data_IF_978375484457
#
_entry.id   IF_978375484457
#
_cell.length_a   1.000
_cell.length_b   1.000
_cell.length_c   1.000
_cell.angle_alpha   90.00
_cell.angle_beta   90.00
_cell.angle_gamma   90.00
#
_symmetry.space_group_name_H-M   'P 1'
#
loop_
_entity.id
_entity.type
_entity.pdbx_description
1 polymer ?
#
# COMPACT_ATOMS: atom_id res chain seq x y z
N UNK A 1 15.70 25.74 -3.33
CA UNK A 1 15.77 25.68 -4.49
C UNK A 1 14.57 24.82 -4.82
N UNK A 2 13.65 25.00 -5.96
CA UNK A 2 12.23 24.35 -6.40
C UNK A 2 12.47 22.80 -6.44
N UNK A 3 12.07 22.03 -6.44
CA UNK A 3 12.33 20.55 -6.99
C UNK A 3 11.88 20.27 -8.24
N UNK A 4 12.49 19.81 -9.01
CA UNK A 4 12.41 19.47 -10.63
C UNK A 4 10.91 18.83 -10.30
N UNK A 5 10.38 19.35 -12.08
CA UNK A 5 8.75 19.04 -12.09
C UNK A 5 9.56 17.86 -12.60
N UNK A 6 8.96 16.43 -12.21
CA UNK A 6 9.06 15.51 -13.01
C UNK A 6 7.51 15.01 -13.77
N UNK A 7 7.87 13.98 -14.53
CA UNK A 7 6.33 13.62 -15.61
C UNK A 7 6.18 12.73 -14.21
N UNK A 8 4.46 12.46 -14.23
CA UNK A 8 3.80 11.92 -13.65
C UNK A 8 4.33 10.17 -13.04
N UNK A 9 3.92 9.97 -12.10
CA UNK A 9 4.22 8.37 -11.81
C UNK A 9 5.73 8.08 -11.88
N UNK A 10 6.70 9.29 -11.78
CA UNK A 10 8.18 9.03 -12.04
C UNK A 10 8.54 8.72 -10.24
N UNK A 11 9.23 7.23 -10.41
CA UNK A 11 9.58 6.94 -9.15
C UNK A 11 10.30 8.04 -8.06
N UNK A 12 11.14 8.64 -9.05
CA UNK A 12 12.39 9.13 -8.32
C UNK A 12 11.57 10.35 -7.22
N UNK A 13 10.01 10.94 -7.53
CA UNK A 13 9.07 11.11 -6.61
C UNK A 13 8.99 10.99 -5.15
N UNK A 14 9.65 10.16 -4.86
CA UNK A 14 9.49 9.01 -3.69
C UNK A 14 10.62 9.64 -2.85
N UNK A 15 12.40 9.43 -3.68
CA UNK A 15 13.41 9.97 -2.93
C UNK A 15 13.75 11.42 -2.88
N UNK A 16 13.10 11.92 -3.62
CA UNK A 16 12.73 13.61 -3.47
C UNK A 16 12.32 13.77 -2.04
N UNK A 17 11.18 13.29 -1.60
CA UNK A 17 10.60 13.50 -0.41
C UNK A 17 10.88 12.44 0.58
N UNK A 18 11.89 11.58 0.70
CA UNK A 18 12.57 11.30 1.53
C UNK A 18 12.41 11.13 3.19
N UNK A 19 12.98 12.94 2.94
CA UNK A 19 12.88 12.94 4.15
C UNK A 19 11.24 13.67 5.17
N UNK A 20 10.42 13.02 4.32
CA UNK A 20 9.17 13.32 4.91
C UNK A 20 8.21 12.53 5.49
N UNK A 21 8.58 10.94 4.93
CA UNK A 21 7.91 9.83 5.42
C UNK A 21 7.01 9.68 6.58
N UNK A 22 8.14 9.99 7.71
CA UNK A 22 7.55 10.01 8.99
C UNK A 22 7.18 11.46 9.53
N UNK A 23 6.79 12.03 8.77
CA UNK A 23 6.45 13.12 9.46
C UNK A 23 4.80 13.51 9.61
N UNK A 24 4.22 13.62 10.38
CA UNK A 24 2.53 13.53 10.98
C UNK A 24 1.79 14.11 10.11
N UNK A 25 2.32 15.24 9.19
CA UNK A 25 1.83 16.47 8.79
C UNK A 25 2.68 16.77 7.58
N UNK A 26 3.09 15.84 7.11
CA UNK A 26 4.14 15.70 5.63
C UNK A 26 3.31 15.33 4.90
N UNK A 27 4.27 15.21 3.39
CA UNK A 27 3.25 14.58 2.41
C UNK A 27 2.69 13.36 2.09
N UNK A 28 3.56 12.29 2.80
CA UNK A 28 3.19 10.61 3.18
C UNK A 28 2.07 10.46 4.24
N UNK A 29 1.65 11.71 5.09
CA UNK A 29 0.71 11.59 5.92
C UNK A 29 -0.33 10.68 5.38
N UNK A 30 -1.13 10.73 4.56
CA UNK A 30 -2.10 10.01 3.98
C UNK A 30 -1.22 8.22 4.04
N UNK A 31 -0.67 8.31 3.77
CA UNK A 31 -0.15 6.74 2.96
C UNK A 31 -0.02 6.02 4.70
N UNK A 32 0.17 6.83 5.72
CA UNK A 32 0.51 6.37 7.31
C UNK A 32 -1.10 5.83 7.78
N UNK A 33 -2.09 6.57 7.59
CA UNK A 33 -2.95 6.50 7.46
C UNK A 33 -4.04 5.41 7.01
N UNK A 34 -3.55 5.37 5.35
CA UNK A 34 -3.92 4.08 4.34
C UNK A 34 -3.09 2.57 5.39
N UNK A 35 -1.89 2.70 5.82
CA UNK A 35 -1.35 1.37 6.38
C UNK A 35 -1.92 1.21 8.05
N UNK A 36 -2.31 2.22 8.43
CA UNK A 36 -3.11 1.91 9.98
C UNK A 36 -4.30 0.94 8.90
N UNK A 37 -5.24 1.85 8.27
CA UNK A 37 -6.47 0.80 7.71
C UNK A 37 -6.48 -0.53 7.42
N UNK A 38 -5.24 -0.76 6.71
CA UNK A 38 -4.51 -1.31 5.95
C UNK A 38 -4.31 -2.74 7.07
N UNK A 39 -3.57 -2.51 8.16
CA UNK A 39 -3.09 -3.28 9.16
C UNK A 39 -4.78 -4.27 9.88
N UNK A 40 -5.79 -3.61 9.69
CA UNK A 40 -6.91 -4.29 9.96
C UNK A 40 -7.33 -5.79 9.33
N UNK A 41 -6.89 -5.78 8.49
CA UNK A 41 -6.62 -6.75 7.54
C UNK A 41 -5.76 -7.77 7.53
N UNK A 42 -4.75 -7.66 8.54
CA UNK A 42 -3.86 -8.30 8.74
C UNK A 42 -4.23 -9.55 10.01
N UNK A 43 -4.10 -10.81 10.46
CA UNK A 43 -3.82 -11.62 11.08
C UNK A 43 -3.34 -11.94 11.64
N UNK A 44 -3.48 -11.81 13.20
CA UNK A 44 -2.37 -12.59 14.26
C UNK A 44 -1.56 -13.68 13.19
N UNK A 45 0.09 -13.71 13.95
CA UNK A 45 0.21 -14.46 13.54
C UNK A 45 -0.15 -16.00 14.26
N UNK A 46 -0.32 -16.74 13.91
CA UNK A 46 -0.35 -18.27 14.13
C UNK A 46 0.48 -19.04 14.59
N UNK A 47 1.61 -18.80 13.84
CA UNK A 47 2.48 -19.59 14.71
C UNK A 47 4.28 -18.64 14.70
N UNK A 48 5.28 -19.06 15.69
CA UNK A 48 6.69 -18.78 15.45
C UNK A 48 7.09 -18.80 14.18
N UNK A 49 7.89 -17.21 14.23
CA UNK A 49 8.22 -17.23 12.49
C UNK A 49 7.36 -17.34 10.93
N UNK A 50 6.28 -17.06 11.72
CA UNK A 50 5.18 -16.18 10.69
C UNK A 50 5.90 -14.88 10.11
N UNK A 51 6.17 -15.29 8.90
CA UNK A 51 6.25 -14.48 7.63
C UNK A 51 5.29 -13.32 7.35
N UNK A 52 5.12 -11.76 7.42
CA UNK A 52 4.95 -11.12 6.57
C UNK A 52 5.77 -10.88 5.10
N UNK A 53 5.82 -10.43 4.24
CA UNK A 53 6.23 -9.44 3.06
C UNK A 53 5.26 -8.83 2.49
N UNK A 54 5.99 -7.42 2.69
CA UNK A 54 5.53 -5.82 2.57
C UNK A 54 6.16 -5.78 1.09
N UNK A 55 5.12 -5.32 0.35
CA UNK A 55 5.74 -5.40 -1.42
C UNK A 55 5.74 -3.57 -1.33
N UNK A 56 6.49 -3.10 -1.94
CA UNK A 56 6.29 -1.62 -2.06
C UNK A 56 6.38 -1.31 -0.89
N UNK A 57 7.32 -1.82 0.31
CA UNK A 57 7.34 -1.02 1.77
C UNK A 57 6.96 0.79 1.40
N UNK A 58 8.09 1.33 0.92
CA UNK A 58 8.36 2.56 1.23
C UNK A 58 8.94 2.77 2.38
N UNK A 59 9.06 4.07 2.78
CA UNK A 59 9.62 4.11 4.11
C UNK A 59 8.96 3.17 5.16
N UNK A 60 8.45 2.16 4.93
CA UNK A 60 8.32 1.22 6.43
C UNK A 60 7.05 1.44 6.81
N UNK A 61 6.23 2.59 6.63
CA UNK A 61 4.65 3.20 7.43
C UNK A 61 3.65 2.27 7.89
N UNK A 62 3.79 1.00 7.37
CA UNK A 62 2.91 -0.40 7.96
C UNK A 62 4.13 -0.60 9.33
N UNK A 63 4.63 -0.77 9.41
CA UNK A 63 5.68 -1.38 10.75
C UNK A 63 5.23 -1.10 12.27
N UNK A 64 4.66 0.51 12.72
CA UNK A 64 4.19 0.60 13.77
C UNK A 64 2.79 -0.34 14.01
N UNK A 65 2.14 -0.72 12.71
CA UNK A 65 0.49 -0.80 12.67
C UNK A 65 0.41 -2.36 12.89
N UNK A 66 2.18 -3.17 13.04
CA UNK A 66 2.12 -4.84 12.93
C UNK A 66 2.41 -5.26 14.18
N UNK A 67 3.13 -4.05 15.17
CA UNK A 67 3.45 -4.68 16.88
C UNK A 67 2.19 -5.25 17.39
N UNK A 68 2.51 -6.50 18.24
CA UNK A 68 1.71 -7.24 18.99
C UNK A 68 1.13 -8.45 17.82
N UNK A 69 1.15 -8.46 16.44
CA UNK A 69 0.62 -9.45 15.66
C UNK A 69 1.76 -10.89 15.17
N UNK A 70 2.84 -10.65 15.57
CA UNK A 70 3.36 -11.71 16.05
C UNK A 70 4.32 -12.22 14.85
N UNK A 71 4.30 -11.40 13.53
CA UNK A 71 4.86 -11.37 12.46
C UNK A 71 6.17 -11.21 12.30
N UNK A 72 6.88 -11.59 11.64
CA UNK A 72 8.88 -11.37 11.18
C UNK A 72 8.37 -10.56 9.66
N UNK A 73 8.80 -8.90 9.97
CA UNK A 73 7.84 -8.29 8.97
C UNK A 73 9.07 -8.32 7.96
N UNK A 74 9.20 -8.38 6.84
CA UNK A 74 10.26 -8.37 5.88
C UNK A 74 9.72 -7.00 4.54
N UNK A 75 10.25 -5.88 4.61
CA UNK A 75 9.85 -4.79 3.52
C UNK A 75 10.80 -5.27 2.20
N UNK A 76 10.07 -4.95 0.97
CA UNK A 76 10.83 -5.39 -0.16
C UNK A 76 10.46 -3.69 -0.73
N UNK A 77 11.25 -3.19 -1.39
CA UNK A 77 11.27 -1.68 -2.13
C UNK A 77 12.12 -1.56 -3.20
N UNK A 78 12.07 -0.55 -4.75
CA UNK A 78 13.11 -0.94 -5.64
C UNK A 78 14.24 0.71 -4.77
N UNK A 79 13.46 1.33 -4.35
CA UNK A 79 14.00 2.38 -4.03
C UNK A 79 14.77 2.47 -3.01
N UNK A 80 16.48 2.61 -3.13
CA UNK A 80 16.72 2.66 -2.25
C UNK A 80 17.21 3.57 -0.74
N UNK A 81 16.66 4.98 -1.46
CA UNK A 81 16.51 5.81 -0.45
C UNK A 81 15.29 5.30 0.73
N UNK A 82 13.89 5.08 0.16
CA UNK A 82 12.98 4.72 1.01
C UNK A 82 13.16 3.18 1.72
N UNK A 83 14.03 2.24 1.18
CA UNK A 83 14.59 0.96 1.84
C UNK A 83 15.56 1.90 3.02
N UNK A 84 16.31 2.95 3.18
CA UNK A 84 17.28 3.58 3.93
C UNK A 84 16.32 4.10 5.58
N UNK A 85 14.98 4.70 4.84
CA UNK A 85 14.13 5.14 5.47
C UNK A 85 13.62 4.28 6.15
N UNK A 86 13.20 2.96 5.70
CA UNK A 86 12.36 1.98 6.62
C UNK A 86 13.67 1.64 7.33
N UNK A 87 14.84 1.17 6.93
CA UNK A 87 15.95 -0.08 8.08
C UNK A 87 15.57 1.02 9.51
N UNK A 88 16.13 2.28 8.96
CA UNK A 88 15.97 3.31 10.40
C UNK A 88 14.97 3.60 11.07
N UNK A 89 13.76 2.90 10.66
CA UNK A 89 12.64 2.76 11.14
C UNK A 89 12.24 1.27 12.06
N UNK A 90 13.30 0.47 12.02
CA UNK A 90 12.93 -1.11 12.34
C UNK A 90 13.50 -1.29 11.81
N UNK A 91 12.55 -1.68 10.35
CA UNK A 91 12.24 -2.59 9.35
C UNK A 91 13.10 -3.33 8.69
N UNK A 92 13.12 -4.56 8.80
CA UNK A 92 14.27 -5.85 8.08
C UNK A 92 13.56 -5.77 6.08
N UNK A 93 14.49 -5.01 5.57
CA UNK A 93 14.26 -4.31 3.87
C UNK A 93 15.02 -5.03 3.40
N UNK A 94 14.87 -5.23 2.42
CA UNK A 94 15.36 -5.75 0.83
C UNK A 94 15.56 -4.90 0.01
N UNK A 95 16.29 -4.64 -1.00
CA UNK A 95 15.98 -4.09 -2.36
C UNK A 95 15.74 -4.89 -3.20
N UNK A 96 14.55 -4.40 -4.02
CA UNK A 96 13.70 -5.61 -5.25
C UNK A 96 12.61 -5.37 -5.66
N UNK A 97 12.01 -5.72 -6.90
CA UNK A 97 11.14 -5.33 -7.50
C UNK A 97 9.77 -6.46 -7.21
N UNK A 98 8.89 -5.62 -7.00
CA UNK A 98 7.44 -5.83 -6.52
C UNK A 98 7.25 -7.13 -7.81
N UNK A 99 7.37 -7.19 -8.73
CA UNK A 99 7.15 -7.76 -9.96
C UNK A 99 8.25 -9.23 -9.91
N UNK A 100 8.89 -9.65 -9.08
CA UNK A 100 10.01 -10.30 -9.04
C UNK A 100 10.78 -10.34 -7.72
N UNK A 101 10.23 -10.91 -6.39
CA UNK A 101 10.70 -11.02 -5.02
C UNK A 101 11.58 -11.82 -4.93
N UNK A 102 12.56 -11.92 -3.69
CA UNK A 102 13.80 -12.48 -3.67
C UNK A 102 13.77 -13.51 -2.92
N UNK A 103 12.01 -14.04 -2.98
CA UNK A 103 11.75 -15.20 -2.36
C UNK A 103 10.98 -16.27 -2.91
N UNK A 104 11.63 -17.74 -2.33
CA UNK A 104 10.67 -18.31 -2.74
C UNK A 104 9.34 -18.77 -3.22
N UNK A 105 8.77 -20.03 -3.47
CA UNK A 105 7.15 -20.07 -3.57
C UNK A 105 6.69 -20.29 -2.44
N UNK A 106 5.41 -19.84 -1.82
CA UNK A 106 5.15 -20.13 -0.78
C UNK A 106 5.25 -20.48 0.59
N UNK A 107 6.79 -18.99 0.96
CA UNK A 107 7.04 -19.27 2.24
C UNK A 107 6.41 -17.99 2.90
N UNK A 108 5.54 -17.06 2.81
CA UNK A 108 5.23 -16.05 3.46
C UNK A 108 3.83 -16.62 3.66
N UNK A 109 3.10 -16.45 5.25
CA UNK A 109 1.95 -16.33 5.70
C UNK A 109 0.91 -15.41 5.53
N UNK A 110 1.34 -13.40 5.06
CA UNK A 110 0.74 -12.97 4.91
C UNK A 110 1.58 -12.08 4.10
N UNK A 111 0.88 -11.22 2.95
CA UNK A 111 1.61 -10.20 1.78
C UNK A 111 0.77 -9.22 1.94
N UNK A 112 1.59 -8.04 2.09
CA UNK A 112 0.89 -7.02 1.32
C UNK A 112 1.39 -6.25 0.29
N UNK A 113 0.45 -5.61 -0.45
CA UNK A 113 0.98 -4.99 -1.78
C UNK A 113 0.37 -3.52 -1.54
N UNK A 114 0.36 -2.94 -0.65
CA UNK A 114 -0.23 -1.40 -0.03
C UNK A 114 0.43 0.13 -1.56
N UNK A 115 -0.64 0.11 -1.79
CA UNK A 115 -0.48 1.45 -2.92
C UNK A 115 0.50 1.03 -3.87
N UNK A 116 1.03 0.34 -4.48
CA UNK A 116 1.70 -0.25 -5.43
C UNK A 116 1.00 -0.29 -6.93
N UNK A 117 -0.20 -1.06 -7.10
CA UNK A 117 -0.19 -1.69 -8.08
C UNK A 117 -0.66 -0.90 -9.53
N UNK A 118 -1.07 0.84 -9.04
CA UNK A 118 -1.21 1.92 -9.73
C UNK A 118 0.10 2.72 -10.31
N UNK A 119 1.20 2.03 -9.49
CA UNK A 119 2.36 2.49 -10.29
C UNK A 119 3.12 2.00 -11.00
N UNK A 120 3.01 0.59 -11.07
CA UNK A 120 3.59 -0.49 -12.19
C UNK A 120 2.90 -0.28 -13.67
N UNK A 121 3.62 -1.14 -14.41
CA UNK A 121 3.03 -1.25 -16.03
C UNK A 121 2.11 -2.49 -16.15
N UNK A 122 2.53 -3.43 -15.22
CA UNK A 122 2.12 -4.66 -14.97
C UNK A 122 1.89 -4.78 -13.91
N UNK A 123 0.40 -4.83 -13.49
CA UNK A 123 -0.65 -5.22 -11.77
C UNK A 123 -0.66 -6.22 -11.96
N UNK A 124 -0.69 -7.32 -13.11
CA UNK A 124 -1.43 -8.26 -13.17
C UNK A 124 -0.18 -9.06 -12.37
N UNK A 125 1.28 -8.93 -13.29
CA UNK A 125 2.29 -9.37 -12.58
C UNK A 125 2.93 -9.48 -10.96
N UNK A 126 2.42 -8.38 -10.43
CA UNK A 126 2.41 -7.75 -9.01
C UNK A 126 1.75 -8.98 -8.10
N UNK A 127 0.32 -8.99 -8.82
CA UNK A 127 -0.34 -9.90 -8.12
C UNK A 127 0.24 -11.44 -8.10
N UNK A 128 0.23 -11.64 -9.34
CA UNK A 128 1.35 -13.12 -9.26
C UNK A 128 1.80 -12.97 -8.52
N UNK A 129 2.92 -12.48 -8.41
CA UNK A 129 4.19 -12.72 -7.89
C UNK A 129 3.72 -12.20 -5.83
N UNK A 130 2.65 -11.78 -5.69
CA UNK A 130 2.06 -12.00 -4.27
C UNK A 130 1.80 -12.86 -4.34
N UNK A 131 1.02 -13.54 -4.99
CA UNK A 131 0.16 -14.95 -4.96
C UNK A 131 1.26 -16.25 -4.66
N UNK A 132 2.36 -15.95 -5.44
CA UNK A 132 3.65 -17.29 -6.14
C UNK A 132 4.26 -17.03 -4.37
N UNK A 133 4.39 -16.30 -3.97
CA UNK A 133 5.09 -16.00 -2.32
C UNK A 133 4.57 -16.33 -1.75
N UNK A 134 3.20 -15.73 -1.74
CA UNK A 134 2.20 -16.54 -0.53
C UNK A 134 1.75 -18.08 -0.45
N UNK A 135 1.97 -18.56 0.42
CA UNK A 135 1.78 -19.70 1.19
C UNK A 135 0.16 -20.11 1.28
N UNK A 136 -0.31 -21.69 0.84
CA UNK A 136 -1.47 -21.75 1.11
C UNK A 136 -1.74 -21.82 2.08
N UNK A 137 -3.60 -20.70 2.52
CA UNK A 137 -3.91 -20.79 3.76
C UNK A 137 -3.43 -19.22 4.07
N UNK A 138 -2.31 -18.81 3.49
CA UNK A 138 -1.63 -17.39 4.02
C UNK A 138 -2.69 -16.36 3.30
N UNK A 139 -2.79 -15.20 3.63
CA UNK A 139 -3.73 -13.70 3.36
C UNK A 139 -3.06 -12.73 2.56
N UNK A 140 -3.39 -12.39 1.61
CA UNK A 140 -2.94 -11.28 0.71
C UNK A 140 -4.05 -10.01 1.16
N UNK A 141 -3.34 -8.72 1.29
CA UNK A 141 -3.45 -7.43 1.46
C UNK A 141 -3.49 -6.53 0.50
N UNK A 142 -3.58 -5.66 0.21
CA UNK A 142 -3.85 -4.75 -1.10
C UNK A 142 -4.86 -3.43 -0.48
N UNK A 143 -4.12 -2.49 -1.34
CA UNK A 143 -4.70 -0.80 -1.72
C UNK A 143 -5.17 -0.30 -2.80
N UNK A 144 -5.49 0.14 -3.41
CA UNK A 144 -5.03 0.36 -4.55
C UNK A 144 -6.25 1.98 -5.60
N UNK A 145 -5.76 2.19 -6.23
CA UNK A 145 -7.03 3.23 -6.72
C UNK A 145 -7.88 2.60 -8.26
N UNK A 146 -9.16 2.78 -7.98
CA UNK A 146 -9.91 2.40 -9.35
C UNK A 146 -9.51 3.05 -10.55
N UNK A 147 -9.99 2.01 -11.60
CA UNK A 147 -9.93 2.63 -12.98
C UNK A 147 -11.36 3.04 -13.10
N UNK A 148 -11.90 4.25 -12.34
CA UNK A 148 -13.00 4.81 -13.09
C UNK A 148 -12.66 6.53 -12.97
N UNK A 149 -13.73 7.10 -13.06
CA UNK A 149 -13.93 8.69 -13.19
C UNK A 149 -13.80 8.95 -11.64
N UNK A 150 -14.44 8.47 -10.89
CA UNK A 150 -14.38 8.94 -9.48
C UNK A 150 -13.10 8.38 -8.84
N UNK A 151 -12.53 7.14 -8.96
CA UNK A 151 -11.14 7.48 -8.60
C UNK A 151 -10.01 8.48 -8.93
N UNK A 152 -10.42 8.39 -10.37
CA UNK A 152 -9.72 10.05 -10.81
C UNK A 152 -9.82 10.96 -10.49
N UNK A 153 -11.28 11.63 -10.15
CA UNK A 153 -11.34 12.56 -9.28
C UNK A 153 -11.34 12.81 -8.33
N UNK A 154 -11.25 11.95 -7.28
CA UNK A 154 -10.63 11.57 -5.88
C UNK A 154 -9.57 11.88 -5.82
N UNK A 155 -8.10 11.01 -5.95
CA UNK A 155 -7.05 10.98 -6.33
C UNK A 155 -6.21 12.23 -7.12
N UNK A 156 -6.43 12.45 -8.26
CA UNK A 156 -5.66 13.78 -8.97
C UNK A 156 -6.18 15.26 -8.37
N UNK A 157 -7.94 15.56 -8.63
CA UNK A 157 -8.59 16.29 -8.87
C UNK A 157 -8.53 16.97 -7.09
N UNK A 158 -8.78 16.13 -6.68
CA UNK A 158 -9.03 16.89 -5.56
C UNK A 158 -7.64 16.29 -4.35
N UNK A 159 -7.32 15.51 -4.23
CA UNK A 159 -5.93 14.76 -3.41
C UNK A 159 -5.18 15.00 -3.84
N UNK A 160 -4.88 15.74 -4.89
CA UNK A 160 -3.01 16.40 -5.60
C UNK A 160 -3.36 17.47 -4.69
N UNK A 161 -4.61 18.23 -4.29
CA UNK A 161 -4.64 19.40 -3.81
C UNK A 161 -5.13 20.25 -2.59
N UNK A 162 -4.90 18.33 -1.83
CA UNK A 162 -5.49 18.50 -0.19
C UNK A 162 -4.14 18.74 0.64
N UNK A 163 -4.12 19.27 1.66
CA UNK A 163 -3.00 18.92 2.62
C UNK A 163 -2.98 17.64 2.98
N UNK A 164 -1.49 16.63 2.88
CA UNK A 164 -1.24 16.05 3.42
C UNK A 164 -1.70 14.47 2.55
N UNK A 165 -2.36 15.31 1.35
CA UNK A 165 -2.50 14.46 0.20
C UNK A 165 -1.41 14.24 -0.92
N UNK A 166 -1.79 12.91 -1.69
CA UNK A 166 -0.21 12.57 -2.58
C UNK A 166 0.01 13.84 -3.25
N UNK A 167 1.64 13.96 -3.41
CA UNK A 167 2.57 14.93 -4.31
C UNK A 167 1.70 14.96 -5.60
N UNK A 168 1.57 16.77 -6.18
CA UNK A 168 1.31 16.69 -7.26
C UNK A 168 2.15 15.74 -8.36
N UNK A 169 1.09 15.10 -9.32
CA UNK A 169 1.89 14.39 -10.63
C UNK A 169 2.25 13.14 -10.02
N UNK A 170 2.09 12.51 -8.72
CA UNK A 170 2.61 11.18 -8.04
C UNK A 170 1.52 9.91 -9.26
N UNK A 171 0.65 10.60 -9.31
CA UNK A 171 -0.01 9.21 -9.80
C UNK A 171 -0.60 9.50 -11.74
N UNK A 172 -0.53 8.70 -12.08
CA UNK A 172 -1.02 8.64 -13.77
C UNK A 172 -2.19 7.41 -13.90
N UNK A 173 -3.36 8.12 -13.79
CA UNK A 173 -4.75 7.37 -14.15
C UNK A 173 -4.84 6.32 -14.96
N UNK A 174 -4.02 6.68 -16.34
CA UNK A 174 -3.90 5.25 -17.49
C UNK A 174 -3.57 3.60 -16.21
N UNK A 175 -2.83 4.08 -15.13
CA UNK A 175 -2.59 3.08 -14.68
C UNK A 175 -3.68 2.96 -13.67
N UNK A 176 -4.21 3.02 -13.95
CA UNK A 176 -5.41 2.60 -11.93
C UNK A 176 -6.19 1.55 -12.49
N UNK A 177 -6.57 0.65 -11.05
CA UNK A 177 -6.61 -0.84 -11.49
C UNK A 177 -8.13 -0.99 -12.07
N UNK A 178 -8.44 -2.05 -13.03
CA UNK A 178 -9.76 -2.59 -13.21
C UNK A 178 -9.83 -3.90 -12.00
N UNK A 179 -11.21 -3.20 -11.33
CA UNK A 179 -11.20 -4.20 -10.43
C UNK A 179 -11.60 -5.58 -10.73
N UNK A 180 -12.19 -5.61 -11.77
CA UNK A 180 -12.74 -7.11 -12.28
C UNK A 180 -11.62 -7.59 -12.79
N UNK A 181 -10.93 -7.09 -13.54
CA UNK A 181 -9.63 -7.57 -13.97
C UNK A 181 -8.74 -8.62 -12.60
N UNK A 182 -8.99 -7.24 -11.45
CA UNK A 182 -7.73 -7.63 -10.42
C UNK A 182 -8.22 -8.79 -9.45
N UNK A 183 -9.61 -8.96 -9.42
CA UNK A 183 -10.20 -10.22 -8.92
C UNK A 183 -10.34 -11.70 -9.68
N UNK A 184 -10.10 -11.25 -10.99
CA UNK A 184 -9.81 -12.50 -12.02
C UNK A 184 -8.53 -13.00 -11.96
N UNK A 185 -7.78 -12.25 -12.07
CA UNK A 185 -6.19 -12.58 -11.56
C UNK A 185 -6.11 -13.34 -10.36
N UNK A 186 -6.58 -12.35 -9.11
CA UNK A 186 -6.11 -12.95 -7.98
C UNK A 186 -6.46 -14.51 -7.62
N UNK A 187 -7.89 -14.95 -8.61
CA UNK A 187 -8.90 -16.14 -8.05
C UNK A 187 -7.40 -17.12 -9.04
N UNK A 188 -7.62 -16.35 -10.13
CA UNK A 188 -6.39 -17.60 -10.91
C UNK A 188 -5.16 -18.14 -10.15
N UNK A 189 -5.09 -17.43 -9.25
CA UNK A 189 -4.01 -17.83 -8.42
C UNK A 189 -4.22 -17.97 -7.29
N UNK A 190 -5.36 -18.92 -6.82
CA UNK A 190 -5.92 -19.16 -5.43
C UNK A 190 -6.51 -18.31 -4.57
N UNK A 191 -6.38 -17.11 -4.45
CA UNK A 191 -7.03 -15.93 -3.85
C UNK A 191 -8.63 -15.19 -4.42
N UNK A 192 -9.13 -15.27 -3.56
CA UNK A 192 -10.66 -14.90 -3.47
C UNK A 192 -10.23 -13.75 -2.69
N UNK A 193 -10.65 -12.11 -3.64
CA UNK A 193 -10.21 -10.91 -2.92
C UNK A 193 -11.48 -10.64 -2.26
N UNK A 194 -11.58 -9.91 -1.10
CA UNK A 194 -13.11 -9.32 -0.74
C UNK A 194 -13.10 -8.00 -0.97
N UNK A 195 -13.47 -6.90 -2.12
CA UNK A 195 -12.69 -5.51 -2.16
C UNK A 195 -13.61 -4.58 -1.00
N UNK A 196 -13.11 -3.70 -0.32
CA UNK A 196 -14.14 -2.82 0.51
C UNK A 196 -13.65 -1.26 0.53
N UNK A 197 -13.99 -0.51 0.17
CA UNK A 197 -13.56 1.18 -0.53
C UNK A 197 -13.29 1.58 0.85
N UNK A 198 -12.29 2.85 0.71
CA UNK A 198 -11.88 3.36 1.71
C UNK A 198 -11.91 5.10 1.42
N UNK A 199 -12.03 5.64 2.32
CA UNK A 199 -12.16 6.88 2.60
C UNK A 199 -11.67 7.72 3.40
N UNK A 200 -11.46 9.07 3.88
CA UNK A 200 -10.78 9.34 5.23
C UNK A 200 -12.07 10.46 5.49
N UNK A 201 -11.99 9.88 7.65
CA UNK A 201 -13.24 10.98 8.18
C UNK A 201 -13.15 12.07 7.92
N UNK A 202 -14.00 12.97 7.64
CA UNK A 202 -14.13 14.09 7.35
C UNK A 202 -14.08 15.08 8.74
N UNK A 203 -14.69 14.39 10.01
CA UNK A 203 -13.83 15.23 11.12
C UNK A 203 -12.85 14.98 11.69
N UNK A 204 -12.19 14.18 11.40
CA UNK A 204 -11.04 13.91 11.61
C UNK A 204 -9.64 14.65 10.79
N UNK A 205 -10.47 14.59 9.57
CA UNK A 205 -9.71 15.26 8.80
C UNK A 205 -9.60 16.95 9.25
N UNK A 206 -10.88 17.50 9.52
CA UNK A 206 -11.33 19.08 9.52
C UNK A 206 -10.55 19.14 11.19
N UNK A 207 -10.10 17.95 11.86
CA UNK A 207 -9.70 18.34 13.32
C UNK A 207 -8.28 18.16 13.42
N UNK A 208 -7.73 16.95 12.45
CA UNK A 208 -6.27 16.99 12.07
C UNK A 208 -5.69 18.79 11.43
N UNK A 209 -6.35 19.22 10.09
CA UNK A 209 -6.49 20.45 9.99
C UNK A 209 -6.17 21.99 10.87
N UNK A 210 -6.96 21.75 11.97
CA UNK A 210 -7.01 22.52 13.13
C UNK A 210 -6.03 22.17 14.10
N UNK A 211 -5.58 21.39 13.70
CA UNK A 211 -4.08 20.60 14.45
C UNK A 211 -4.44 19.73 16.04
N UNK A 212 -5.58 20.02 16.43
CA UNK A 212 -6.00 18.97 16.98
C UNK A 212 -6.24 17.35 17.13
N UNK A 213 -5.14 16.71 16.05
CA UNK A 213 -5.75 15.52 16.15
C UNK A 213 -4.32 15.38 14.95
N UNK A 214 -3.18 14.30 15.21
CA UNK A 214 -2.28 14.33 14.49
C UNK A 214 -2.29 12.65 13.23
N UNK A 215 -3.70 12.17 13.71
CA UNK A 215 -3.89 11.40 12.65
C UNK A 215 -5.60 11.54 12.25
N UNK A 216 -5.60 10.80 10.99
CA UNK A 216 -7.09 10.80 10.55
C UNK A 216 -7.69 9.52 10.42
N UNK A 217 -8.15 8.76 10.67
CA UNK A 217 -8.97 7.62 10.60
C UNK A 217 -9.98 7.46 8.84
N UNK A 218 -9.11 6.43 8.34
CA UNK A 218 -9.69 5.91 6.99
C UNK A 218 -11.02 5.00 7.34
N UNK A 219 -12.25 5.42 7.08
CA UNK A 219 -13.32 5.09 7.16
C UNK A 219 -13.81 3.80 5.78
N UNK A 220 -14.27 2.60 6.17
CA UNK A 220 -14.43 1.90 5.26
C UNK A 220 -15.62 2.12 4.68
N UNK A 221 -16.10 1.75 3.65
CA UNK A 221 -17.38 1.99 2.68
C UNK A 221 -17.62 1.06 1.52
N UNK A 222 -18.90 1.35 1.41
CA UNK A 222 -19.42 0.19 -0.04
C UNK A 222 -18.89 0.70 -1.15
N UNK A 223 -18.37 1.69 -1.90
CA UNK A 223 -18.11 1.88 -3.17
C UNK A 223 -16.76 2.05 -3.14
N UNK A 224 -16.02 0.59 -4.13
CA UNK A 224 -15.07 0.73 -4.32
C UNK A 224 -14.57 1.70 -5.43
N UNK A 225 -15.18 2.30 -5.64
CA UNK A 225 -15.02 3.45 -7.12
C UNK A 225 -13.90 4.41 -7.06
N UNK A 226 -13.33 4.49 -5.80
CA UNK A 226 -11.86 5.13 -5.89
C UNK A 226 -10.86 4.98 -4.89
N UNK A 227 -10.23 4.82 -4.20
CA UNK A 227 -9.58 4.43 -3.38
C UNK A 227 -10.07 2.92 -2.65
N UNK A 228 -9.60 1.55 -2.99
CA UNK A 228 -9.87 0.65 -2.31
C UNK A 228 -9.06 -0.40 -1.47
N UNK A 229 -9.66 -1.36 -0.75
CA UNK A 229 -9.02 -2.60 -0.20
C UNK A 229 -9.27 -3.56 -0.62
N UNK A 230 -8.42 -4.51 -0.79
CA UNK A 230 -8.74 -6.10 -1.03
C UNK A 230 -7.98 -7.05 -0.16
N UNK A 231 -8.75 -7.69 0.53
CA UNK A 231 -7.93 -8.62 1.41
C UNK A 231 -8.86 -10.52 0.92
N UNK A 232 -7.86 -11.29 0.94
CA UNK A 232 -8.19 -13.06 0.69
C UNK A 232 -7.42 -13.96 1.29
N UNK A 233 -7.92 -15.01 1.65
CA UNK A 233 -6.67 -15.76 2.32
C UNK A 233 -6.74 -16.87 0.30
N UNK A 234 -5.55 -17.26 0.21
CA UNK A 234 -5.17 -18.43 -0.47
C UNK A 234 -5.68 -20.30 -0.07
N UNK A 235 -6.11 -20.08 -1.17
CA UNK A 235 -6.78 -21.54 -1.11
C UNK A 235 -5.92 -22.25 -0.69
N UNK A 236 -6.39 -23.73 0.29
CA UNK A 236 -5.45 -24.31 0.22
C UNK A 236 -4.79 -25.65 -1.03
N UNK A 237 -3.90 -26.16 -0.71
CA UNK A 237 -3.37 -26.99 -1.55
C UNK A 237 -3.72 -28.51 -1.96
#
# INVERSE_FOLDING_TARGET
MTAPVRPRNDPRQYDDLAGTWWQPRGRFAMLAWISAARAHHIPRAVRAGSLLVDMACGGGLLAPHLAGLGHHHVGVDLSATAVGVAREHGVTVLRGDAQRLPFADAVADVVVAGEVLEHVPDPDAVVAEACRVLRPGGTLVLDTIAATWWGRFTSVTVGERMPAGPPRRLHDPALYIDRQRLLRVARQHGVALTLVGLRPSVADYLGWLAGRREQVRMLPVRSTAGLFQGYGRKEPA
#
